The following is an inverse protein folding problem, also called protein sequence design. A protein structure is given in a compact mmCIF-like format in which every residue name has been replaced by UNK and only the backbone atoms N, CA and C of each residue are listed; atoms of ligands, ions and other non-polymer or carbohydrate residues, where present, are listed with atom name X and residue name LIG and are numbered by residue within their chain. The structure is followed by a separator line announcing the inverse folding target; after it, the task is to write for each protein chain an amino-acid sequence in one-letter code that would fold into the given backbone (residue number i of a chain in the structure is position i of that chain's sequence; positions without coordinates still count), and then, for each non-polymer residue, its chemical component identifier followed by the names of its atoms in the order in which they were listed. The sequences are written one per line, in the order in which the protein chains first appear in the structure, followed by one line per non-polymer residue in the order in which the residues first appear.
data_IF_323413446265
#
_entry.id   IF_323413446265
#
_cell.length_a   1.000
_cell.length_b   1.000
_cell.length_c   1.000
_cell.angle_alpha   90.00
_cell.angle_beta   90.00
_cell.angle_gamma   90.00
#
_symmetry.space_group_name_H-M   'P 1'
#
loop_
_entity.id
_entity.type
_entity.pdbx_description
1 polymer ?
#
# COMPACT_ATOMS: atom_id res chain seq x y z
N UNK A 1 -11.81 17.92 16.86
CA UNK A 1 -11.94 17.37 15.52
C UNK A 1 -12.76 17.66 14.27
N UNK A 2 -12.88 18.14 13.64
CA UNK A 2 -13.07 17.77 12.09
C UNK A 2 -13.59 16.93 11.73
N UNK A 3 -14.42 16.09 10.97
CA UNK A 3 -14.40 14.72 10.43
C UNK A 3 -14.50 15.40 9.07
N UNK A 4 -13.19 15.10 7.82
CA UNK A 4 -13.72 15.48 7.00
C UNK A 4 -14.76 14.35 6.22
N UNK A 5 -15.92 14.58 6.03
CA UNK A 5 -17.30 13.80 4.54
C UNK A 5 -16.21 13.05 3.38
N UNK A 6 -16.25 12.04 3.01
CA UNK A 6 -16.07 11.33 2.19
C UNK A 6 -16.79 11.75 1.25
N UNK A 7 -16.46 12.90 -0.03
CA UNK A 7 -17.35 12.96 -0.98
C UNK A 7 -17.78 11.92 -1.74
N UNK A 8 -19.21 11.91 -2.62
CA UNK A 8 -18.96 11.32 -4.28
C UNK A 8 -18.11 12.00 -5.02
N UNK A 9 -17.81 11.38 -5.73
CA UNK A 9 -17.38 12.11 -7.41
C UNK A 9 -17.62 10.94 -8.44
N UNK A 10 -18.08 12.05 -9.02
CA UNK A 10 -19.45 11.68 -10.59
C UNK A 10 -20.18 9.73 -9.85
N UNK A 11 -21.16 10.30 -8.85
CA UNK A 11 -21.68 9.50 -7.86
C UNK A 11 -21.31 8.42 -7.44
N UNK A 12 -19.50 8.39 -7.95
CA UNK A 12 -18.92 6.82 -7.31
C UNK A 12 -18.10 7.34 -5.33
N UNK A 13 -18.96 6.35 -4.63
CA UNK A 13 -18.64 6.61 -3.00
C UNK A 13 -17.02 6.14 -2.88
N UNK A 14 -16.25 6.71 -2.07
CA UNK A 14 -14.93 6.06 -1.80
C UNK A 14 -15.40 5.26 -0.71
N UNK A 15 -15.28 3.83 -0.59
CA UNK A 15 -15.26 2.50 -0.35
C UNK A 15 -14.39 1.59 -0.35
N UNK A 16 -14.07 1.02 0.87
CA UNK A 16 -12.92 -0.42 0.58
C UNK A 16 -12.69 -0.42 -1.34
N UNK A 17 -13.91 -1.51 -1.31
CA UNK A 17 -13.82 -2.02 -3.15
C UNK A 17 -13.94 -0.95 -4.17
N UNK A 18 -14.29 0.45 -4.21
CA UNK A 18 -14.12 1.24 -5.11
C UNK A 18 -12.82 1.71 -5.28
N UNK A 19 -12.14 2.01 -3.72
CA UNK A 19 -11.08 2.39 -3.67
C UNK A 19 -9.74 1.33 -4.50
N UNK A 20 -10.21 -0.62 -4.42
CA UNK A 20 -9.31 -1.36 -4.50
C UNK A 20 -9.30 -1.77 -6.18
N UNK A 21 -10.78 -1.35 -6.86
CA UNK A 21 -10.94 -1.78 -7.95
C UNK A 21 -10.44 -0.54 -8.93
N UNK A 22 -10.39 0.75 -8.57
CA UNK A 22 -9.73 2.40 -9.30
C UNK A 22 -10.79 2.78 -9.84
N UNK A 23 -11.88 2.21 -9.23
CA UNK A 23 -13.57 2.94 -9.72
C UNK A 23 -13.67 4.09 -9.24
N UNK A 24 -12.79 4.53 -7.68
CA UNK A 24 -13.22 6.05 -7.27
C UNK A 24 -11.93 6.72 -7.72
N UNK A 25 -12.26 7.69 -8.54
CA UNK A 25 -11.54 8.70 -9.19
C UNK A 25 -10.47 8.94 -8.48
N UNK A 26 -10.01 9.42 -7.00
CA UNK A 26 -8.96 10.39 -6.43
C UNK A 26 -8.69 8.48 -5.79
N UNK A 27 -8.36 7.98 -6.01
CA UNK A 27 -8.14 6.27 -5.64
C UNK A 27 -6.39 6.36 -6.00
N UNK A 28 -5.55 6.28 -5.13
CA UNK A 28 -4.02 6.35 -5.71
C UNK A 28 -3.21 5.37 -4.79
N UNK A 29 -2.48 4.30 -5.86
CA UNK A 29 -1.61 3.31 -5.00
C UNK A 29 -0.77 4.26 -4.92
N UNK A 30 -0.08 3.57 -3.30
CA UNK A 30 1.58 3.89 -3.01
C UNK A 30 2.61 3.25 -2.81
N UNK A 31 3.87 3.92 -3.86
CA UNK A 31 4.77 2.65 -4.23
C UNK A 31 5.67 2.77 -3.13
N UNK A 32 7.29 2.14 -2.74
CA UNK A 32 8.48 1.60 -2.50
C UNK A 32 8.92 2.33 -3.63
N UNK A 33 9.67 2.87 -3.71
CA UNK A 33 11.07 2.68 -5.02
C UNK A 33 12.32 2.23 -4.05
N UNK A 34 13.08 0.97 -4.44
CA UNK A 34 14.30 0.83 -4.26
C UNK A 34 15.06 0.74 -5.01
N UNK A 35 16.11 0.78 -4.51
CA UNK A 35 17.29 0.21 -5.50
C UNK A 35 17.98 -0.83 -5.46
N UNK A 36 18.03 -1.73 -6.42
CA UNK A 36 18.31 -3.26 -6.48
C UNK A 36 19.52 -3.17 -5.74
N UNK A 37 20.25 -2.47 -6.29
CA UNK A 37 21.57 -2.59 -5.52
C UNK A 37 21.98 -2.73 -4.00
N UNK A 38 20.78 -1.97 -3.33
CA UNK A 38 20.86 -1.85 -2.32
C UNK A 38 20.18 -3.08 -2.03
N UNK A 39 19.35 -3.77 -2.40
CA UNK A 39 18.36 -4.95 -1.88
C UNK A 39 19.46 -6.13 -1.83
N UNK A 40 20.19 -5.97 -2.53
CA UNK A 40 21.06 -7.06 -2.88
C UNK A 40 22.47 -7.19 -2.13
N UNK A 41 22.77 -6.12 -2.02
CA UNK A 41 24.38 -5.61 -1.28
C UNK A 41 23.81 -5.63 0.46
N UNK A 42 22.72 -4.62 0.84
CA UNK A 42 22.62 -4.30 2.22
C UNK A 42 21.66 -5.45 3.03
N UNK A 43 22.05 -6.27 3.23
CA UNK A 43 20.51 -7.29 4.24
C UNK A 43 19.66 -6.33 5.18
N UNK A 44 20.46 -5.50 6.15
CA UNK A 44 19.35 -4.32 6.88
C UNK A 44 18.33 -3.77 5.61
N UNK A 45 18.68 -3.42 4.27
CA UNK A 45 17.52 -2.97 3.50
C UNK A 45 16.85 -3.76 3.13
N UNK A 46 16.92 -4.84 2.95
CA UNK A 46 16.31 -5.75 2.88
C UNK A 46 15.27 -6.70 3.80
N UNK A 47 15.78 -6.54 5.08
CA UNK A 47 14.95 -6.87 6.16
C UNK A 47 13.97 -5.73 6.61
N UNK A 48 14.63 -4.78 6.30
CA UNK A 48 13.18 -3.40 6.91
C UNK A 48 12.23 -3.46 5.73
N UNK A 49 12.60 -3.92 4.18
CA UNK A 49 11.45 -3.84 3.60
C UNK A 49 10.49 -5.53 3.82
N UNK A 50 11.06 -6.18 4.06
CA UNK A 50 10.12 -7.14 4.93
C UNK A 50 9.79 -7.21 5.71
N UNK A 51 10.35 -6.64 6.48
CA UNK A 51 9.40 -5.88 7.87
C UNK A 51 8.06 -4.86 7.19
N UNK A 52 8.27 -4.07 6.75
CA UNK A 52 7.68 -3.33 6.07
C UNK A 52 6.32 -4.01 5.77
N UNK A 53 6.56 -4.95 4.46
CA UNK A 53 5.45 -5.68 3.84
C UNK A 53 5.00 -6.65 4.68
N UNK A 54 5.58 -7.33 6.06
CA UNK A 54 4.73 -7.79 7.00
C UNK A 54 3.72 -7.45 7.87
N UNK A 55 3.80 -6.05 7.68
CA UNK A 55 3.22 -4.87 8.48
C UNK A 55 2.03 -4.40 7.72
N UNK A 56 2.40 -4.48 7.01
CA UNK A 56 1.40 -2.92 5.70
C UNK A 56 -0.07 -3.15 5.71
N UNK A 57 -0.90 -4.04 6.00
CA UNK A 57 -1.52 -3.80 6.17
C UNK A 57 -2.12 -3.25 7.63
N UNK A 58 -2.10 -3.38 8.83
CA UNK A 58 -1.97 -2.87 9.60
C UNK A 58 -1.70 -1.47 9.93
N UNK A 59 -0.08 -1.60 9.10
CA UNK A 59 0.16 -0.23 9.05
C UNK A 59 -0.82 0.73 8.54
N UNK A 60 -1.24 0.40 7.15
CA UNK A 60 -2.16 0.88 6.59
C UNK A 60 -3.58 1.12 7.77
N UNK A 61 -4.27 0.24 8.45
CA UNK A 61 -5.61 0.46 8.94
C UNK A 61 -5.11 1.57 10.12
N UNK A 62 -4.18 1.67 10.88
CA UNK A 62 -3.59 2.88 11.91
C UNK A 62 -3.50 3.85 11.31
N UNK A 63 -2.53 4.24 10.31
CA UNK A 63 -3.06 5.54 9.44
C UNK A 63 -4.35 5.88 8.76
N UNK A 64 -5.89 5.57 8.75
CA UNK A 64 -6.65 4.94 8.33
C UNK A 64 -7.22 5.20 6.91
N UNK A 65 -5.78 4.49 5.97
CA UNK A 65 -5.49 4.27 4.50
C UNK A 65 -6.20 2.66 4.34
N UNK A 66 -6.30 2.71 3.36
CA UNK A 66 -6.67 1.17 2.61
C UNK A 66 -5.61 0.85 2.15
N UNK A 67 -5.82 -0.95 3.41
CA UNK A 67 -4.37 -1.67 2.91
C UNK A 67 -4.54 -2.14 1.53
N UNK A 68 -3.74 -2.53 0.92
CA UNK A 68 -2.80 -3.08 -0.43
C UNK A 68 -3.54 -4.85 -0.20
N UNK A 69 -3.80 -5.71 -0.94
CA UNK A 69 -4.57 -7.04 -0.88
C UNK A 69 -3.47 -7.53 -0.70
N UNK A 70 -3.26 -8.80 -0.17
CA UNK A 70 -2.74 -9.75 0.07
C UNK A 70 -1.63 -10.44 -1.13
N UNK A 71 -2.17 -10.47 -1.80
CA UNK A 71 -1.91 -10.59 -3.21
C UNK A 71 -0.68 -9.68 -3.95
N UNK A 72 -1.05 -8.47 -3.51
CA UNK A 72 0.02 -7.12 -3.96
C UNK A 72 0.82 -7.64 -2.72
N UNK A 73 1.46 -7.24 -1.95
CA UNK A 73 2.11 -8.18 -0.72
C UNK A 73 3.12 -8.66 -1.16
N UNK A 74 2.42 -9.91 -1.22
CA UNK A 74 3.15 -11.37 -1.67
C UNK A 74 3.39 -11.36 -3.13
N UNK A 75 3.35 -10.33 -4.21
CA UNK A 75 3.95 -10.07 -5.44
C UNK A 75 5.11 -8.95 -4.92
N UNK A 76 4.96 -8.05 -3.98
CA UNK A 76 6.21 -7.49 -3.41
C UNK A 76 7.38 -8.25 -2.76
N UNK A 77 6.57 -8.51 -1.69
CA UNK A 77 7.70 -9.71 -1.31
C UNK A 77 8.52 -10.82 -1.81
N UNK A 78 8.00 -11.35 -3.58
CA UNK A 78 8.94 -11.77 -4.71
C UNK A 78 9.65 -10.87 -4.81
N UNK A 79 9.38 -9.67 -4.88
CA UNK A 79 10.49 -8.71 -6.13
C UNK A 79 11.88 -8.30 -4.88
N UNK A 80 11.66 -8.89 -3.84
CA UNK A 80 13.07 -8.57 -3.03
C UNK A 80 14.01 -9.85 -2.84
N UNK A 81 13.32 -10.92 -3.95
CA UNK A 81 14.10 -11.88 -3.98
C UNK A 81 15.05 -11.63 -5.34
N UNK A 82 14.93 -10.61 -6.50
CA UNK A 82 15.13 -10.31 -7.58
C UNK A 82 16.48 -9.80 -7.76
#
# INVERSE_FOLDING_TARGET
MDKLKAMKINGVEATKETILDGTYPLARPIFLYVSKKAVAEKPEVKDFLTFYLDNAIQLAEEVQMVPATQATIDASKAALTK
#
